data_IF_062132419827
#
_entry.id   IF_062132419827
#
_cell.length_a   1.000
_cell.length_b   1.000
_cell.length_c   1.000
_cell.angle_alpha   90.00
_cell.angle_beta   90.00
_cell.angle_gamma   90.00
#
_symmetry.space_group_name_H-M   'P 1'
#
loop_
_entity.id
_entity.type
_entity.pdbx_description
1 polymer ?
#
# COMPACT_ATOMS: atom_id res chain seq x y z
N UNK A 1 -3.52 10.83 -0.52
CA UNK A 1 -2.55 9.47 -0.96
C UNK A 1 -3.62 8.83 -1.51
N UNK A 2 -3.31 8.16 -2.84
CA UNK A 2 -3.82 6.79 -3.39
C UNK A 2 -3.56 5.73 -3.18
N UNK A 3 -4.19 4.89 -3.65
CA UNK A 3 -3.53 3.36 -3.90
C UNK A 3 -4.86 2.92 -5.38
N UNK A 4 -4.13 2.50 -6.29
CA UNK A 4 -4.39 1.56 -7.15
C UNK A 4 -4.46 0.03 -7.17
N UNK A 5 -5.62 -0.78 -7.12
CA UNK A 5 -5.39 -2.03 -6.72
C UNK A 5 -6.06 -3.01 -7.74
N UNK A 6 -5.61 -3.90 -7.90
CA UNK A 6 -6.68 -5.31 -9.05
C UNK A 6 -7.74 -5.72 -7.97
N UNK A 7 -8.85 -6.12 -8.54
CA UNK A 7 -9.63 -7.35 -7.78
C UNK A 7 -9.66 -8.21 -8.62
N UNK A 8 -9.35 -9.64 -8.20
CA UNK A 8 -9.38 -10.81 -9.16
C UNK A 8 -10.89 -11.32 -9.26
N UNK A 9 -11.19 -12.28 -9.79
CA UNK A 9 -12.61 -13.19 -9.88
C UNK A 9 -12.98 -13.75 -8.68
N UNK A 10 -11.83 -14.25 -7.64
CA UNK A 10 -12.31 -14.52 -6.54
C UNK A 10 -12.42 -13.23 -5.23
N UNK A 11 -12.29 -12.14 -5.79
CA UNK A 11 -12.41 -10.80 -5.05
C UNK A 11 -11.29 -10.84 -4.07
N UNK A 12 -9.92 -11.01 -4.36
CA UNK A 12 -8.91 -11.00 -4.14
C UNK A 12 -8.64 -9.85 -4.46
N UNK A 13 -7.70 -8.54 -3.48
CA UNK A 13 -7.32 -7.28 -3.96
C UNK A 13 -6.02 -7.41 -3.89
N UNK A 14 -5.41 -6.89 -4.84
CA UNK A 14 -3.92 -6.83 -5.16
C UNK A 14 -3.18 -5.53 -4.83
N UNK A 15 -2.64 -4.61 -4.14
CA UNK A 15 -2.44 -3.32 -4.40
C UNK A 15 -1.14 -2.82 -5.56
N UNK A 16 -1.29 -2.03 -6.23
CA UNK A 16 -0.48 -2.13 -7.53
C UNK A 16 0.60 -0.45 -7.81
N UNK A 17 -0.17 0.26 -7.10
CA UNK A 17 0.66 1.46 -7.22
C UNK A 17 0.11 2.09 -5.92
N UNK A 18 1.42 3.25 -5.92
CA UNK A 18 1.16 3.78 -4.27
C UNK A 18 1.01 5.15 -4.72
N UNK A 19 0.33 6.47 -4.67
CA UNK A 19 -0.01 7.63 -5.56
C UNK A 19 0.88 8.59 -4.15
N UNK A 20 1.45 9.06 -4.15
CA UNK A 20 1.75 9.91 -2.99
C UNK A 20 1.25 11.41 -2.96
N UNK A 21 1.35 12.25 -2.24
CA UNK A 21 1.16 13.58 -2.12
C UNK A 21 1.39 14.30 -3.32
N UNK A 22 2.78 13.98 -3.36
CA UNK A 22 3.42 15.20 -4.44
C UNK A 22 2.50 14.49 -6.19
N UNK A 23 1.70 13.37 -6.04
CA UNK A 23 1.26 13.12 -7.41
C UNK A 23 2.37 11.88 -7.97
N UNK A 24 3.48 11.36 -6.87
CA UNK A 24 4.11 11.09 -7.83
C UNK A 24 3.68 9.17 -7.67
N UNK A 25 4.15 8.41 -8.69
CA UNK A 25 3.77 7.00 -8.91
C UNK A 25 4.88 6.10 -8.21
N UNK A 26 4.40 5.55 -7.50
CA UNK A 26 5.32 4.34 -7.03
C UNK A 26 4.78 2.60 -7.07
N UNK A 27 5.57 2.25 -8.26
CA UNK A 27 4.97 0.98 -8.55
C UNK A 27 5.44 -0.03 -7.12
N UNK A 28 4.59 -0.92 -6.69
CA UNK A 28 5.02 -2.15 -5.67
C UNK A 28 5.35 -2.98 -6.39
N UNK A 29 6.53 -3.07 -6.73
CA UNK A 29 7.44 -4.08 -6.76
C UNK A 29 7.16 -5.74 -6.45
N UNK A 30 6.28 -6.23 -5.09
CA UNK A 30 5.95 -6.96 -4.65
C UNK A 30 5.02 -7.32 -3.33
N UNK A 31 3.88 -7.71 -3.42
CA UNK A 31 3.60 -8.12 -2.09
C UNK A 31 3.74 -8.89 -1.27
N UNK A 32 4.53 -9.09 -0.23
CA UNK A 32 5.33 -10.27 0.50
C UNK A 32 4.57 -11.03 1.50
N UNK A 33 3.06 -9.81 2.26
CA UNK A 33 2.49 -10.30 2.82
C UNK A 33 0.64 -9.68 3.10
N UNK A 34 -0.34 -10.72 2.91
CA UNK A 34 -1.43 -10.08 3.32
C UNK A 34 -2.44 -10.90 4.74
N UNK A 35 -2.29 -9.76 5.39
CA UNK A 35 -3.24 -10.51 6.84
C UNK A 35 -4.14 -9.14 7.69
N UNK A 36 -5.15 -9.97 8.18
CA UNK A 36 -5.84 -8.96 9.05
C UNK A 36 -5.29 -8.76 10.27
N UNK A 37 -5.21 -7.32 10.57
CA UNK A 37 -4.27 -6.51 11.96
C UNK A 37 -5.18 -6.08 11.99
N UNK A 38 -5.05 -5.50 13.31
CA UNK A 38 -5.79 -3.99 14.00
C UNK A 38 -4.70 -3.01 12.99
N UNK A 39 -5.35 -2.00 12.22
CA UNK A 39 -5.13 -0.54 12.49
C UNK A 39 -4.56 -0.04 13.59
N UNK A 40 -3.35 0.48 13.92
CA UNK A 40 -2.57 1.28 15.40
C UNK A 40 -3.49 2.52 15.07
N UNK A 41 -3.57 3.14 13.89
CA UNK A 41 -4.34 4.77 13.99
C UNK A 41 -5.99 4.58 13.80
N UNK A 42 -6.54 3.99 13.45
CA UNK A 42 -7.95 4.12 13.54
C UNK A 42 -9.17 2.85 14.35
N UNK A 43 -8.11 1.80 15.07
CA UNK A 43 -8.89 1.02 16.04
C UNK A 43 -9.66 0.23 15.47
N UNK A 44 -9.82 0.23 14.16
CA UNK A 44 -10.29 -0.89 13.15
C UNK A 44 -9.77 -2.17 12.76
N UNK A 45 -10.33 -3.07 12.43
CA UNK A 45 -9.35 -4.15 11.85
C UNK A 45 -9.92 -4.43 10.06
N UNK A 46 -8.36 -3.92 9.49
CA UNK A 46 -8.45 -3.99 8.45
C UNK A 46 -7.29 -4.79 7.48
N UNK A 47 -7.66 -5.03 6.00
CA UNK A 47 -6.66 -5.73 5.57
C UNK A 47 -5.08 -5.29 5.90
N UNK A 48 -3.96 -5.71 6.29
CA UNK A 48 -2.60 -5.48 6.30
C UNK A 48 -1.56 -5.76 4.44
N UNK A 49 -1.29 -5.37 3.93
CA UNK A 49 -0.26 -5.92 3.35
C UNK A 49 1.35 -5.09 3.34
N UNK A 50 1.90 -6.09 3.30
CA UNK A 50 3.56 -5.82 3.56
C UNK A 50 3.77 -5.82 2.34
N UNK A 51 4.46 -4.64 1.63
CA UNK A 51 5.27 -4.58 0.05
C UNK A 51 6.46 -4.25 0.48
N UNK A 52 7.10 -3.91 -1.27
CA UNK A 52 7.98 -3.92 -1.65
C UNK A 52 7.89 -2.32 -2.92
N UNK A 53 8.65 -1.66 -2.33
CA UNK A 53 8.24 -0.39 -3.35
C UNK A 53 9.56 0.14 -3.68
N UNK A 54 10.60 0.68 -4.39
CA UNK A 54 11.71 0.79 -4.60
C UNK A 54 12.86 -0.17 -4.17
N UNK A 55 12.48 -1.38 -3.48
CA UNK A 55 13.26 -2.12 -2.84
C UNK A 55 13.04 -1.95 -1.71
N UNK A 56 12.42 -0.94 -1.07
CA UNK A 56 12.33 -0.68 0.60
C UNK A 56 10.99 -1.28 0.75
N UNK A 57 10.80 -1.70 2.24
CA UNK A 57 9.28 -2.52 2.94
C UNK A 57 8.85 -1.50 3.47
N UNK A 58 6.97 -1.17 3.08
CA UNK A 58 5.94 -0.23 3.91
C UNK A 58 5.13 -0.99 3.82
N UNK A 59 3.89 -0.59 4.40
CA UNK A 59 2.93 -1.06 4.58
C UNK A 59 1.43 -0.19 4.01
N UNK A 60 0.42 -1.05 3.96
CA UNK A 60 -0.54 -0.65 3.02
C UNK A 60 -1.46 -1.25 4.17
N UNK A 61 -2.72 -0.42 4.32
CA UNK A 61 -4.07 -0.82 5.13
C UNK A 61 -5.33 -0.47 4.47
N UNK A 62 -5.85 -1.35 3.78
CA UNK A 62 -7.70 -1.88 3.22
C UNK A 62 -8.38 -1.83 4.38
N UNK A 63 -9.52 -0.61 4.51
CA UNK A 63 -10.82 -0.85 5.82
C UNK A 63 -11.50 -0.88 5.15
N UNK A 64 -12.45 -1.41 4.22
CA UNK A 64 -13.66 -1.46 3.30
C UNK A 64 -13.84 0.14 2.29
N UNK A 65 -13.35 -0.21 0.83
CA UNK A 65 -13.08 0.57 0.20
C UNK A 65 -12.18 1.73 0.56
N UNK A 66 -11.37 1.55 1.92
CA UNK A 66 -10.92 2.88 1.50
C UNK A 66 -9.58 2.24 1.82
N UNK A 67 -8.23 3.05 1.43
CA UNK A 67 -6.80 2.38 1.40
C UNK A 67 -6.07 4.00 2.54
N UNK A 68 -5.06 3.43 3.63
CA UNK A 68 -4.43 4.11 4.04
C UNK A 68 -2.56 3.48 3.81
N UNK A 69 -1.77 4.79 3.92
CA UNK A 69 -0.61 4.05 3.71
C UNK A 69 0.70 4.41 5.12
N UNK A 70 1.34 3.35 5.90
CA UNK A 70 1.87 4.02 7.05
C UNK A 70 3.11 4.21 6.99
N UNK A 71 3.69 5.09 5.24
CA UNK A 71 4.68 5.31 5.66
C UNK A 71 4.94 6.97 5.87
N UNK A 72 5.55 7.01 6.46
CA UNK A 72 6.21 8.40 7.46
C UNK A 72 7.46 9.33 6.44
N UNK A 73 7.95 8.74 5.38
CA UNK A 73 8.89 9.12 4.23
C UNK A 73 8.36 8.29 3.05
N UNK A 74 8.14 9.51 1.73
CA UNK A 74 7.95 8.77 0.57
C UNK A 74 8.93 7.82 0.31
N UNK A 75 8.96 6.83 -0.37
CA UNK A 75 9.86 6.09 -1.03
C UNK A 75 10.96 6.73 -2.16
N UNK A 76 12.47 6.62 -1.93
CA UNK A 76 13.18 7.29 -2.75
C UNK A 76 12.49 7.59 -3.93
N UNK A 77 12.54 8.45 -4.69
CA UNK A 77 11.89 9.18 -6.14
C UNK A 77 12.59 8.05 -7.02
N UNK A 78 11.57 7.59 -8.00
CA UNK A 78 12.04 6.56 -9.10
C UNK A 78 13.07 7.31 -9.94
N UNK A 79 13.15 8.35 -10.21
CA UNK A 79 13.81 9.38 -10.48
C UNK A 79 14.91 10.33 -10.11
N UNK A 80 15.38 9.98 -8.48
CA UNK A 80 16.45 10.27 -8.04
C UNK A 80 17.97 9.58 -8.29
N UNK A 81 18.55 9.51 -9.09
CA UNK A 81 19.72 9.41 -10.37
C UNK A 81 20.52 10.78 -10.69
#
# INVERSE_FOLDING_TARGET
MEVESRTDAEGRITPLVVVWRDGVRYHIDRVTEARKAYSPRTCSAGLRYSVCVGGTQTYLFYEGPRWFVEAKVPPASPDAL
#
